data_IF_010805331592
#
_entry.id   IF_010805331592
#
_cell.length_a   1.000
_cell.length_b   1.000
_cell.length_c   1.000
_cell.angle_alpha   90.00
_cell.angle_beta   90.00
_cell.angle_gamma   90.00
#
_symmetry.space_group_name_H-M   'P 1'
#
loop_
_entity.id
_entity.type
_entity.pdbx_description
1 polymer ?
#
# COMPACT_ATOMS: atom_id res chain seq x y z
N UNK A 1 -10.66 0.92 21.46
CA UNK A 1 -11.20 -0.35 21.00
C UNK A 1 -10.78 -1.46 20.60
N UNK A 2 -11.75 -2.65 21.56
CA UNK A 2 -11.20 -4.04 21.76
C UNK A 2 -10.43 -4.71 20.94
N UNK A 3 -9.56 -5.63 21.13
CA UNK A 3 -8.43 -5.91 20.24
C UNK A 3 -9.20 -7.27 19.35
N UNK A 4 -10.03 -7.76 19.00
CA UNK A 4 -10.53 -7.94 18.11
C UNK A 4 -10.87 -7.33 16.78
N UNK A 5 -11.29 -5.68 17.45
CA UNK A 5 -11.74 -4.96 16.29
C UNK A 5 -10.38 -4.12 15.66
N UNK A 6 -9.44 -3.95 16.33
CA UNK A 6 -8.40 -3.85 15.55
C UNK A 6 -7.87 -4.76 14.75
N UNK A 7 -8.05 -6.28 15.00
CA UNK A 7 -7.62 -7.21 14.30
C UNK A 7 -8.20 -7.67 12.84
N UNK A 8 -10.00 -6.88 13.34
CA UNK A 8 -10.48 -7.45 11.77
C UNK A 8 -10.02 -6.39 10.74
N UNK A 9 -10.49 -5.03 11.47
CA UNK A 9 -9.96 -4.11 10.37
C UNK A 9 -8.85 -3.95 10.25
N UNK A 10 -7.67 -4.20 10.89
CA UNK A 10 -6.66 -3.57 10.17
C UNK A 10 -5.57 -4.62 9.41
N UNK A 11 -5.77 -6.39 10.18
CA UNK A 11 -5.54 -7.27 9.33
C UNK A 11 -6.62 -7.61 8.50
N UNK A 12 -8.03 -8.11 8.74
CA UNK A 12 -9.18 -8.28 8.04
C UNK A 12 -8.89 -7.28 6.93
N UNK A 13 -9.74 -6.06 6.73
CA UNK A 13 -10.32 -5.36 5.83
C UNK A 13 -8.69 -4.89 4.96
N UNK A 14 -7.99 -3.86 5.51
CA UNK A 14 -7.28 -3.09 5.26
C UNK A 14 -6.61 -4.03 4.76
N UNK A 15 -5.68 -5.24 5.27
CA UNK A 15 -5.19 -6.43 4.84
C UNK A 15 -5.56 -6.57 3.50
N UNK A 16 -6.17 -7.03 3.16
CA UNK A 16 -7.18 -7.41 2.16
C UNK A 16 -7.30 -6.84 0.91
N UNK A 17 -7.69 -5.49 1.28
CA UNK A 17 -8.02 -4.56 0.54
C UNK A 17 -6.25 -3.77 -0.18
N UNK A 18 -5.35 -4.22 0.65
CA UNK A 18 -4.40 -3.88 -0.07
C UNK A 18 -3.41 -5.45 -0.43
N UNK A 19 -2.83 -5.38 -1.59
CA UNK A 19 -1.93 -6.59 -2.64
C UNK A 19 -0.88 -6.33 -2.96
N UNK A 20 0.15 -6.86 -2.18
CA UNK A 20 1.59 -6.68 -2.40
C UNK A 20 1.60 -7.84 -4.18
N UNK A 21 1.10 -8.70 -4.46
CA UNK A 21 0.99 -9.32 -5.55
C UNK A 21 0.60 -8.94 -6.33
N UNK A 22 -0.27 -8.28 -7.12
CA UNK A 22 -0.02 -7.02 -7.85
C UNK A 22 0.40 -6.18 -8.36
N UNK A 23 1.23 -5.46 -6.81
CA UNK A 23 2.13 -4.80 -7.72
C UNK A 23 3.68 -5.44 -7.86
N UNK A 24 3.60 -6.52 -7.36
CA UNK A 24 4.61 -7.78 -7.79
C UNK A 24 4.73 -8.00 -9.11
N UNK A 25 3.28 -8.24 -9.55
CA UNK A 25 2.99 -9.15 -11.28
C UNK A 25 2.75 -7.77 -12.43
N UNK A 26 2.69 -6.19 -11.59
CA UNK A 26 2.63 -5.43 -12.78
C UNK A 26 3.76 -4.85 -13.18
N UNK A 27 4.65 -4.92 -12.11
CA UNK A 27 6.08 -4.17 -11.73
C UNK A 27 6.73 -4.99 -12.67
N UNK A 28 6.62 -6.60 -12.12
CA UNK A 28 7.36 -7.77 -13.56
C UNK A 28 6.88 -7.51 -15.11
N UNK A 29 5.37 -7.61 -15.08
CA UNK A 29 5.09 -7.18 -16.87
C UNK A 29 5.56 -5.88 -17.28
N UNK A 30 5.79 -4.78 -16.83
CA UNK A 30 6.16 -3.75 -16.86
C UNK A 30 7.41 -3.58 -17.02
N UNK A 31 9.07 -4.53 -16.78
CA UNK A 31 9.74 -5.02 -16.85
C UNK A 31 10.28 -5.94 -18.60
N UNK A 32 9.55 -6.43 -18.62
CA UNK A 32 9.11 -7.75 -19.54
C UNK A 32 8.85 -6.78 -20.77
N UNK A 33 8.30 -5.46 -20.94
CA UNK A 33 7.76 -4.86 -21.89
C UNK A 33 8.90 -4.01 -22.37
N UNK A 34 9.87 -3.95 -21.25
CA UNK A 34 10.96 -2.73 -21.36
C UNK A 34 10.82 -1.69 -20.89
N UNK A 35 10.01 -1.53 -20.28
CA UNK A 35 9.23 -0.40 -19.55
C UNK A 35 10.06 -0.11 -18.02
N UNK A 36 11.40 0.24 -17.95
CA UNK A 36 11.98 0.20 -16.71
C UNK A 36 11.70 1.34 -16.22
N UNK A 37 11.47 2.04 -16.69
CA UNK A 37 11.05 3.76 -15.90
C UNK A 37 9.93 3.41 -15.53
N UNK A 38 8.90 3.12 -16.11
CA UNK A 38 7.62 2.46 -15.51
C UNK A 38 7.59 1.78 -14.47
N UNK A 39 7.77 0.63 -14.37
CA UNK A 39 8.04 -0.03 -13.64
C UNK A 39 8.65 0.64 -11.93
N UNK A 40 9.68 1.13 -11.92
CA UNK A 40 10.22 2.37 -11.09
C UNK A 40 9.27 3.06 -10.54
N UNK A 41 8.86 4.20 -11.02
CA UNK A 41 7.66 4.65 -10.98
C UNK A 41 6.50 3.86 -10.63
N UNK A 42 6.51 3.11 -10.63
CA UNK A 42 4.95 2.09 -10.41
C UNK A 42 5.20 2.10 -8.44
N UNK A 43 6.64 0.88 -8.50
CA UNK A 43 7.01 0.48 -7.18
C UNK A 43 7.29 1.52 -6.32
N UNK A 44 8.19 2.21 -6.40
CA UNK A 44 8.26 3.49 -5.64
C UNK A 44 7.17 4.65 -5.48
N UNK A 45 6.47 5.10 -6.85
CA UNK A 45 5.25 5.60 -6.30
C UNK A 45 4.27 5.24 -5.51
N UNK A 46 3.54 4.23 -5.10
CA UNK A 46 2.64 3.45 -4.80
C UNK A 46 2.99 3.38 -3.77
N UNK A 47 4.60 3.06 -3.29
CA UNK A 47 4.81 2.62 -1.66
C UNK A 47 4.90 3.93 -0.90
N UNK A 48 5.87 5.38 -1.50
CA UNK A 48 5.73 6.72 -1.28
C UNK A 48 4.14 7.10 -0.89
N UNK A 49 3.40 6.95 -2.11
CA UNK A 49 1.67 7.47 -1.23
C UNK A 49 1.35 6.06 -0.03
N UNK A 50 1.43 5.25 -0.41
CA UNK A 50 1.11 4.06 0.77
C UNK A 50 1.62 4.94 2.22
N UNK A 51 2.67 4.81 1.81
CA UNK A 51 3.40 5.53 3.57
C UNK A 51 2.94 7.29 3.87
N UNK A 52 3.15 7.96 2.81
CA UNK A 52 2.28 9.08 2.83
C UNK A 52 0.95 9.02 3.67
N UNK A 53 -0.07 8.23 2.81
CA UNK A 53 -1.42 8.12 4.06
C UNK A 53 -1.38 7.63 5.11
N UNK A 54 -0.46 6.49 5.06
CA UNK A 54 0.21 6.54 6.70
C UNK A 54 -0.03 7.33 7.59
N UNK A 55 1.09 8.15 7.16
CA UNK A 55 1.66 8.74 8.11
C UNK A 55 0.57 10.48 8.47
N UNK A 56 -0.42 10.47 7.10
CA UNK A 56 -1.33 11.43 7.20
C UNK A 56 -2.76 11.30 8.01
N UNK A 57 -3.23 9.64 7.94
CA UNK A 57 -3.87 9.28 8.83
C UNK A 57 -3.64 9.03 10.63
N UNK A 58 -2.35 8.90 10.68
CA UNK A 58 -1.46 8.86 12.10
C UNK A 58 -1.31 10.56 12.16
N UNK A 59 -1.70 11.35 11.58
CA UNK A 59 -1.26 12.55 12.25
C UNK A 59 -3.34 13.01 12.62
N UNK A 60 -3.84 12.69 11.57
CA UNK A 60 -5.51 13.76 11.52
C UNK A 60 -5.76 12.58 12.94
N UNK A 61 -5.24 11.25 13.07
CA UNK A 61 -5.89 10.23 14.22
C UNK A 61 -5.58 11.04 15.53
N UNK A 62 -4.21 11.61 15.84
CA UNK A 62 -3.17 12.24 16.98
C UNK A 62 -4.14 13.63 17.09
N UNK A 63 -4.73 14.18 15.83
CA UNK A 63 -5.40 15.96 16.27
C UNK A 63 -6.86 15.74 16.72
N UNK A 64 -7.29 14.71 16.59
CA UNK A 64 -8.94 14.39 17.34
C UNK A 64 -8.76 14.01 18.61
#
# INVERSE_FOLDING_TARGET
VGANWRLFIGVGILGGYTTFSTLAYESTALLERGLTTHALVYIFGTSILGLAAVLLGLAIGRSL
#
